data_IF_845146855587
#
_entry.id   IF_845146855587
#
_cell.length_a   1.000
_cell.length_b   1.000
_cell.length_c   1.000
_cell.angle_alpha   90.00
_cell.angle_beta   90.00
_cell.angle_gamma   90.00
#
_symmetry.space_group_name_H-M   'P 1'
#
loop_
_entity.id
_entity.type
_entity.pdbx_description
1 polymer ?
#
# COMPACT_ATOMS: atom_id res chain seq x y z
N UNK A 1 50.42 -3.10 0.98
CA UNK A 1 50.09 -2.78 -0.47
C UNK A 1 48.67 -2.57 -1.47
N UNK A 2 48.25 -1.39 -0.86
CA UNK A 2 47.00 -0.73 -1.40
C UNK A 2 46.91 -0.52 -2.77
N UNK A 3 46.10 -1.44 -3.40
CA UNK A 3 45.21 -1.60 -4.81
C UNK A 3 44.32 -0.19 -4.53
N UNK A 4 44.15 0.96 -4.82
CA UNK A 4 43.56 2.22 -4.82
C UNK A 4 42.59 1.94 -6.26
N UNK A 5 41.63 1.23 -6.08
CA UNK A 5 40.63 1.57 -7.18
C UNK A 5 40.71 2.88 -7.77
N UNK A 6 41.09 3.53 -8.71
CA UNK A 6 41.11 4.93 -9.28
C UNK A 6 40.07 4.41 -10.68
N UNK A 7 38.95 4.98 -10.19
CA UNK A 7 37.19 4.87 -11.03
C UNK A 7 38.25 5.41 -12.54
N UNK A 8 37.57 4.84 -13.94
CA UNK A 8 38.23 4.82 -14.73
C UNK A 8 37.46 6.60 -15.18
N UNK A 9 38.25 7.31 -15.80
CA UNK A 9 36.91 8.84 -15.89
C UNK A 9 35.80 9.04 -16.87
N UNK A 10 36.38 7.75 -17.58
CA UNK A 10 35.25 7.55 -18.60
C UNK A 10 33.39 7.24 -17.91
N UNK A 11 33.84 6.52 -16.69
CA UNK A 11 32.66 6.31 -16.54
C UNK A 11 32.18 7.10 -15.67
N UNK A 12 32.70 8.18 -15.22
CA UNK A 12 32.54 9.39 -14.43
C UNK A 12 32.00 10.23 -15.21
N UNK A 13 32.22 10.65 -16.32
CA UNK A 13 31.48 11.71 -17.60
C UNK A 13 30.49 11.14 -18.58
N UNK A 14 30.56 9.18 -18.79
CA UNK A 14 29.19 8.87 -19.37
C UNK A 14 28.07 9.62 -17.61
N UNK A 15 28.05 8.87 -16.86
CA UNK A 15 27.31 9.54 -15.51
C UNK A 15 26.64 10.23 -15.18
N UNK A 16 27.58 11.65 -15.69
CA UNK A 16 26.95 13.43 -15.53
C UNK A 16 26.69 13.37 -16.65
N UNK A 17 26.58 12.51 -18.13
CA UNK A 17 25.92 12.98 -19.46
C UNK A 17 24.47 12.25 -19.41
N UNK A 18 24.17 11.02 -18.20
CA UNK A 18 22.79 10.40 -18.41
C UNK A 18 21.99 11.02 -17.96
N UNK A 19 22.00 12.00 -17.06
CA UNK A 19 21.44 12.84 -16.12
C UNK A 19 20.75 13.74 -16.97
N UNK A 20 21.66 14.87 -18.21
CA UNK A 20 20.40 15.74 -18.90
C UNK A 20 20.17 14.91 -20.42
N UNK A 21 19.96 14.22 -20.48
CA UNK A 21 19.03 13.89 -22.04
C UNK A 21 17.44 14.70 -21.38
N UNK A 22 17.40 15.71 -22.43
CA UNK A 22 15.76 16.31 -22.26
C UNK A 22 14.31 15.40 -22.62
N UNK A 23 15.07 14.51 -22.96
CA UNK A 23 13.99 13.91 -23.58
C UNK A 23 13.92 12.80 -22.26
N UNK A 24 14.31 12.28 -21.71
CA UNK A 24 14.48 11.79 -20.79
C UNK A 24 13.55 11.80 -19.22
N UNK A 25 14.41 13.00 -19.12
CA UNK A 25 13.82 13.93 -18.13
C UNK A 25 11.54 14.45 -18.49
N UNK A 26 11.64 14.61 -20.05
CA UNK A 26 10.36 15.10 -20.19
C UNK A 26 9.57 13.64 -20.61
N UNK A 27 9.87 12.70 -20.25
CA UNK A 27 9.09 11.46 -20.54
C UNK A 27 8.81 11.12 -18.91
N UNK A 28 9.64 11.37 -18.17
CA UNK A 28 9.40 10.81 -17.10
C UNK A 28 8.23 12.12 -16.34
N UNK A 29 8.69 13.64 -16.86
CA UNK A 29 7.39 14.77 -15.87
C UNK A 29 6.65 14.27 -16.59
N UNK A 30 6.48 13.82 -17.58
CA UNK A 30 4.82 13.58 -18.61
C UNK A 30 4.30 11.89 -18.07
N UNK A 31 5.43 11.27 -17.70
CA UNK A 31 4.40 10.17 -16.91
C UNK A 31 3.84 10.82 -15.84
N UNK A 32 4.84 10.91 -14.92
CA UNK A 32 4.15 11.93 -13.88
C UNK A 32 2.60 12.45 -13.88
N UNK A 33 2.72 13.75 -14.79
CA UNK A 33 1.75 14.30 -15.06
C UNK A 33 0.35 13.76 -15.35
N UNK A 34 0.69 12.69 -16.44
CA UNK A 34 -0.43 12.06 -16.66
C UNK A 34 -1.06 11.26 -15.67
N UNK A 35 0.43 10.18 -14.68
CA UNK A 35 -0.47 9.58 -13.32
C UNK A 35 -0.62 10.18 -12.27
N UNK A 36 -0.64 11.46 -12.06
CA UNK A 36 -1.19 12.26 -11.58
C UNK A 36 -2.84 12.73 -11.86
N UNK A 37 -3.13 13.43 -13.30
CA UNK A 37 -4.09 13.51 -13.20
C UNK A 37 -4.92 12.21 -13.37
N UNK A 38 -4.67 11.01 -13.67
CA UNK A 38 -5.71 10.03 -13.81
C UNK A 38 -5.78 9.63 -12.62
N UNK A 39 -5.21 10.08 -11.56
CA UNK A 39 -5.48 9.55 -10.06
C UNK A 39 -6.43 10.89 -9.17
N UNK A 40 -5.98 12.08 -9.80
CA UNK A 40 -6.92 13.40 -9.25
C UNK A 40 -8.12 13.55 -10.28
N UNK A 41 -8.38 13.25 -11.24
CA UNK A 41 -9.70 13.41 -11.67
C UNK A 41 -10.75 12.59 -11.20
N UNK A 42 -11.32 10.70 -10.76
CA UNK A 42 -11.68 10.26 -10.27
C UNK A 42 -11.86 11.20 -8.70
N UNK A 43 -10.99 11.31 -8.22
CA UNK A 43 -10.61 11.33 -6.75
C UNK A 43 -11.63 13.23 -6.64
N UNK A 44 -11.20 13.91 -7.83
CA UNK A 44 -11.94 15.03 -7.61
C UNK A 44 -13.59 14.97 -8.21
N UNK A 45 -13.52 14.27 -8.95
CA UNK A 45 -15.01 14.28 -9.17
C UNK A 45 -16.25 13.26 -8.40
N UNK A 46 -15.41 12.35 -7.76
CA UNK A 46 -15.75 11.79 -6.60
C UNK A 46 -16.07 12.84 -4.87
N UNK A 47 -15.21 13.48 -5.34
CA UNK A 47 -15.19 14.98 -4.05
C UNK A 47 -16.47 15.47 -4.45
N UNK A 48 -16.45 16.37 -5.99
CA UNK A 48 -17.25 17.04 -6.14
C UNK A 48 -18.93 16.15 -6.39
N UNK A 49 -18.79 15.01 -6.63
CA UNK A 49 -20.42 14.21 -6.17
C UNK A 49 -20.98 14.05 -5.15
N UNK A 50 -19.56 13.76 -4.16
CA UNK A 50 -20.00 13.35 -2.76
C UNK A 50 -20.48 15.00 -1.95
N UNK A 51 -20.23 16.14 -2.68
CA UNK A 51 -21.02 17.50 -1.88
C UNK A 51 -22.01 17.94 -2.90
N UNK A 52 -22.15 17.89 -4.03
CA UNK A 52 -23.24 18.11 -5.19
C UNK A 52 -24.68 17.37 -4.74
N UNK A 53 -25.81 17.40 -4.46
CA UNK A 53 -26.65 17.07 -4.59
C UNK A 53 -28.07 18.07 -5.75
N UNK A 54 -28.01 17.64 -6.91
CA UNK A 54 -28.81 18.03 -8.02
C UNK A 54 -28.09 19.41 -8.29
N UNK A 55 -26.90 19.46 -8.18
CA UNK A 55 -26.11 20.87 -8.82
C UNK A 55 -26.05 21.87 -7.73
N UNK A 56 -26.60 21.46 -6.25
CA UNK A 56 -26.42 22.45 -5.22
C UNK A 56 -25.31 21.82 -4.25
N UNK A 57 -24.45 22.52 -3.58
CA UNK A 57 -23.85 22.30 -2.42
C UNK A 57 -24.74 22.19 -1.60
N UNK A 58 -24.89 20.68 -1.05
CA UNK A 58 -25.86 20.12 0.06
C UNK A 58 -25.10 19.03 1.00
N UNK A 59 -24.95 19.42 2.16
CA UNK A 59 -24.65 18.52 2.63
C UNK A 59 -25.70 17.26 3.53
N UNK A 60 -26.44 17.69 2.84
CA UNK A 60 -28.38 15.66 3.39
C UNK A 60 -27.57 14.76 2.84
N UNK A 61 -26.57 14.47 2.23
CA UNK A 61 -25.92 13.34 1.63
C UNK A 61 -24.98 12.66 3.00
N UNK A 62 -24.30 13.38 3.85
CA UNK A 62 -23.62 13.58 4.90
C UNK A 62 -24.68 13.42 6.17
N UNK A 63 -25.31 13.98 5.95
CA UNK A 63 -26.28 14.21 7.05
C UNK A 63 -27.88 12.52 7.35
N UNK A 64 -27.94 12.23 6.19
CA UNK A 64 -28.34 11.00 5.51
C UNK A 64 -27.02 9.52 5.85
N UNK A 65 -26.03 9.84 6.05
CA UNK A 65 -25.26 8.76 6.06
C UNK A 65 -25.31 8.59 8.19
N UNK A 66 -25.42 9.68 8.37
CA UNK A 66 -25.19 9.79 10.04
C UNK A 66 -26.76 9.38 10.96
N UNK A 67 -27.64 9.73 10.15
CA UNK A 67 -28.74 9.51 10.73
C UNK A 67 -28.94 8.26 11.04
N UNK A 68 -28.50 7.30 9.36
CA UNK A 68 -28.79 5.91 9.39
C UNK A 68 -28.05 5.10 10.37
N UNK A 69 -28.90 4.46 11.28
CA UNK A 69 -27.99 3.43 12.13
C UNK A 69 -27.48 2.07 11.65
N UNK A 70 -27.83 1.96 10.70
CA UNK A 70 -27.13 0.78 10.07
C UNK A 70 -25.88 1.47 9.66
N UNK A 71 -25.59 2.16 8.66
CA UNK A 71 -24.27 2.98 8.29
C UNK A 71 -23.60 2.82 9.51
N UNK A 72 -24.03 3.73 10.44
CA UNK A 72 -22.72 4.13 11.80
C UNK A 72 -22.74 3.11 12.69
N UNK A 73 -23.53 2.00 12.49
CA UNK A 73 -22.99 0.60 13.12
C UNK A 73 -22.06 0.14 12.05
N UNK A 74 -22.25 0.34 10.96
CA UNK A 74 -21.01 -0.22 9.84
C UNK A 74 -19.97 0.15 9.92
N UNK A 75 -19.87 1.45 10.11
CA UNK A 75 -18.47 2.24 10.23
C UNK A 75 -17.76 1.94 11.40
N UNK A 76 -18.83 2.03 12.96
CA UNK A 76 -18.01 1.60 14.18
C UNK A 76 -17.44 0.33 13.89
N UNK A 77 -17.68 -0.63 13.48
CA UNK A 77 -17.52 -2.31 13.39
C UNK A 77 -16.53 -2.58 12.67
N UNK A 78 -16.04 -1.99 11.75
CA UNK A 78 -15.30 -1.30 10.69
C UNK A 78 -13.99 -0.95 11.28
N UNK A 79 -14.47 0.46 11.84
CA UNK A 79 -12.99 1.23 12.72
C UNK A 79 -12.83 0.20 13.79
N UNK A 80 -13.22 -0.56 14.42
CA UNK A 80 -13.23 -1.88 15.75
C UNK A 80 -12.28 -2.84 15.45
N UNK A 81 -12.56 -3.45 13.82
CA UNK A 81 -11.92 -4.41 13.37
C UNK A 81 -10.48 -3.92 13.13
N UNK A 82 -10.69 -3.00 12.78
CA UNK A 82 -9.26 -2.08 11.91
C UNK A 82 -8.46 -1.89 13.14
N UNK A 83 -8.93 -1.42 13.95
CA UNK A 83 -7.57 -1.44 15.77
C UNK A 83 -7.41 -2.88 15.70
N UNK A 84 -8.31 -3.18 16.13
CA UNK A 84 -7.84 -4.90 16.34
C UNK A 84 -6.87 -5.24 15.66
N UNK A 85 -7.56 -5.73 14.51
CA UNK A 85 -6.42 -6.28 13.81
C UNK A 85 -5.17 -5.62 13.34
N UNK A 86 -5.00 -4.42 13.49
CA UNK A 86 -3.78 -3.54 13.01
C UNK A 86 -2.77 -3.66 14.44
N UNK A 87 -3.60 -4.01 15.71
CA UNK A 87 -2.90 -3.41 16.72
C UNK A 87 -1.93 -5.35 17.19
N UNK A 88 -2.99 -5.91 16.87
CA UNK A 88 -2.66 -7.80 16.84
C UNK A 88 -1.32 -7.82 15.59
N UNK A 89 -1.71 -7.28 14.85
CA UNK A 89 -0.64 -7.75 13.57
C UNK A 89 0.37 -7.31 13.54
N UNK A 90 0.36 -5.98 14.24
CA UNK A 90 1.83 -5.31 14.38
C UNK A 90 2.66 -5.76 15.41
N UNK A 91 2.27 -6.22 16.70
CA UNK A 91 2.64 -7.06 17.15
C UNK A 91 3.12 -8.38 17.32
N UNK A 92 2.40 -9.35 16.60
CA UNK A 92 2.68 -10.54 15.99
C UNK A 92 3.85 -10.17 14.58
N UNK A 93 3.69 -9.41 13.88
CA UNK A 93 5.43 -8.81 12.65
C UNK A 93 5.99 -8.42 13.44
N UNK A 94 5.80 -7.74 14.77
CA UNK A 94 7.30 -7.00 14.94
C UNK A 94 7.96 -8.10 15.62
N UNK A 95 7.66 -8.91 16.16
CA UNK A 95 8.00 -10.33 17.51
C UNK A 95 8.73 -11.06 15.82
N UNK A 96 7.96 -11.49 15.18
CA UNK A 96 8.60 -11.95 13.96
C UNK A 96 9.78 -10.98 13.24
N UNK A 97 9.81 -9.78 12.65
CA UNK A 97 10.68 -8.96 12.50
C UNK A 97 12.00 -8.81 13.34
N UNK A 98 11.77 -8.93 14.91
CA UNK A 98 12.34 -9.12 15.31
C UNK A 98 13.42 -10.44 15.82
N UNK A 99 12.62 -11.39 15.74
CA UNK A 99 13.56 -13.07 15.52
C UNK A 99 14.21 -13.65 14.50
N UNK A 100 13.37 -12.74 13.48
CA UNK A 100 14.29 -12.83 12.14
C UNK A 100 15.41 -12.09 11.82
N UNK A 101 16.12 -10.88 12.56
CA UNK A 101 16.99 -10.47 12.02
C UNK A 101 17.44 -9.99 13.63
N UNK A 102 17.40 -10.33 15.22
CA UNK A 102 17.89 -10.43 16.44
C UNK A 102 18.29 -11.85 16.93
N UNK A 103 17.65 -12.80 16.28
CA UNK A 103 17.96 -13.83 16.93
C UNK A 103 18.85 -14.80 15.39
N UNK A 104 19.63 -15.73 15.85
CA UNK A 104 19.93 -16.80 14.84
C UNK A 104 19.37 -18.45 15.25
N UNK A 105 18.32 -17.75 14.11
CA UNK A 105 17.45 -18.52 14.20
C UNK A 105 17.72 -19.56 12.64
N UNK A 106 17.76 -21.22 13.40
CA UNK A 106 18.60 -22.13 12.05
C UNK A 106 17.57 -21.98 10.97
N UNK A 107 17.40 -22.14 9.79
CA UNK A 107 16.76 -21.84 8.56
C UNK A 107 16.22 -20.14 8.74
N UNK A 108 16.50 -19.41 8.49
CA UNK A 108 16.39 -18.27 8.21
C UNK A 108 15.48 -17.78 7.20
N UNK A 109 16.19 -18.35 5.85
CA UNK A 109 15.88 -18.05 4.50
C UNK A 109 14.51 -18.59 4.29
N UNK A 110 14.13 -20.00 4.47
CA UNK A 110 12.95 -20.51 4.72
C UNK A 110 11.57 -19.64 5.27
N UNK A 111 11.97 -19.01 6.70
CA UNK A 111 11.32 -18.29 7.49
C UNK A 111 10.80 -16.83 6.32
N UNK A 112 11.89 -16.16 6.01
CA UNK A 112 11.45 -15.20 4.94
C UNK A 112 10.93 -15.07 3.87
N UNK A 113 11.30 -16.50 3.10
CA UNK A 113 10.05 -16.80 2.39
C UNK A 113 8.71 -17.22 2.51
N UNK A 114 8.77 -17.78 3.34
CA UNK A 114 6.84 -17.43 4.14
C UNK A 114 6.26 -16.44 4.07
N UNK A 115 7.60 -15.36 4.76
CA UNK A 115 6.79 -14.34 4.54
C UNK A 115 6.05 -13.30 3.29
N UNK A 116 6.37 -13.80 2.23
CA UNK A 116 6.44 -13.74 1.09
C UNK A 116 5.38 -13.91 0.39
N UNK A 117 4.72 -14.99 0.84
CA UNK A 117 3.70 -16.45 0.49
C UNK A 117 1.75 -15.36 0.72
N UNK A 118 1.66 -14.44 1.33
CA UNK A 118 0.74 -13.53 1.41
C UNK A 118 0.48 -12.32 0.22
N UNK A 119 1.92 -12.15 -0.24
CA UNK A 119 1.72 -11.26 -1.59
C UNK A 119 1.46 -12.18 -2.70
N UNK A 120 2.07 -13.31 -2.98
CA UNK A 120 1.85 -13.82 -4.16
C UNK A 120 0.15 -14.70 -3.84
N UNK A 121 -0.64 -14.84 -3.00
CA UNK A 121 -1.68 -15.42 -2.95
C UNK A 121 -2.36 -14.45 -3.58
N UNK A 122 -3.72 -14.84 -4.38
CA UNK A 122 -4.27 -13.67 -4.36
C UNK A 122 -5.59 -13.53 -3.20
N UNK A 123 -5.98 -12.33 -3.08
CA UNK A 123 -6.41 -11.80 -1.70
C UNK A 123 -7.78 -12.95 -1.74
N UNK A 124 -8.68 -13.12 -2.78
CA UNK A 124 -9.43 -13.93 -2.78
C UNK A 124 -9.30 -15.37 -2.36
N UNK A 125 -8.32 -16.29 -2.32
CA UNK A 125 -8.11 -17.68 -2.48
C UNK A 125 -7.80 -17.95 -0.54
N UNK A 126 -7.16 -16.69 -0.20
CA UNK A 126 -6.76 -16.40 1.45
C UNK A 126 -7.81 -16.29 2.04
N UNK A 127 -8.78 -15.37 1.66
CA UNK A 127 -10.42 -15.32 2.56
C UNK A 127 -11.28 -16.45 2.48
N UNK A 128 -11.34 -17.46 1.53
CA UNK A 128 -12.13 -18.17 1.24
C UNK A 128 -11.70 -19.45 2.42
N UNK A 129 -9.83 -19.49 2.22
CA UNK A 129 -9.15 -20.47 3.01
C UNK A 129 -9.61 -20.35 4.61
N UNK A 130 -9.86 -19.15 4.79
CA UNK A 130 -9.97 -18.58 6.32
C UNK A 130 -11.43 -19.60 6.69
N UNK A 131 -12.08 -18.95 5.86
CA UNK A 131 -13.54 -18.88 5.91
C UNK A 131 -14.25 -20.74 6.07
N UNK A 132 -13.21 -21.14 5.35
CA UNK A 132 -13.57 -22.82 5.01
C UNK A 132 -13.03 -23.25 7.14
N UNK A 133 -11.55 -22.75 6.94
CA UNK A 133 -11.07 -23.05 7.94
C UNK A 133 -11.91 -22.53 9.53
N UNK A 134 -12.38 -21.73 9.69
CA UNK A 134 -12.62 -20.52 11.11
C UNK A 134 -14.14 -21.02 10.98
N UNK A 135 -15.17 -21.57 9.79
CA UNK A 135 -16.18 -21.29 9.57
C UNK A 135 -17.15 -22.63 10.00
N UNK A 136 -18.68 -22.75 10.03
CA UNK A 136 -18.99 -23.73 10.77
C UNK A 136 -18.86 -24.69 10.19
N UNK A 137 -18.56 -24.79 8.74
CA UNK A 137 -17.57 -26.85 8.46
C UNK A 137 -16.27 -27.14 8.37
N UNK A 138 -15.44 -26.16 9.44
CA UNK A 138 -14.16 -26.19 9.26
C UNK A 138 -13.78 -27.18 10.54
#
# INVERSE_FOLDING_TARGET
MELTFKPNTAEQLQNKKKIKDPIITGAIITIWALLLIFILYPVSKAMITSIMVDGRVSFEHYIYLFKQAWLRKTFINSMKLAVTVATISTFIGYCYAYALNRTDIPCKGFFQQMSLLPIISPPFMFALSVILLLGKNG
#
